data_IF_402133929496
#
_entry.id   IF_402133929496
#
_cell.length_a   1.000
_cell.length_b   1.000
_cell.length_c   1.000
_cell.angle_alpha   90.00
_cell.angle_beta   90.00
_cell.angle_gamma   90.00
#
_symmetry.space_group_name_H-M   'P 1'
#
loop_
_entity.id
_entity.type
_entity.pdbx_description
1 polymer ?
#
# COMPACT_ATOMS: atom_id res chain seq x y z
N UNK A 1 9.85 25.75 -43.69
CA UNK A 1 9.46 25.13 -42.02
C UNK A 1 8.04 25.24 -41.68
N UNK A 2 7.11 23.97 -41.85
CA UNK A 2 6.00 23.62 -41.91
C UNK A 2 6.56 23.20 -40.13
N UNK A 3 5.36 23.89 -39.30
CA UNK A 3 5.52 23.05 -38.12
C UNK A 3 3.62 22.17 -38.37
N UNK A 4 3.77 20.90 -38.56
CA UNK A 4 2.71 19.87 -38.31
C UNK A 4 1.74 20.26 -37.42
N UNK A 5 0.54 20.61 -37.34
CA UNK A 5 -0.07 20.22 -36.39
C UNK A 5 -0.65 19.03 -36.30
N UNK A 6 0.05 17.87 -35.30
CA UNK A 6 -0.71 16.90 -34.53
C UNK A 6 -1.68 16.83 -34.21
N UNK A 7 -2.48 15.63 -34.79
CA UNK A 7 -3.85 15.42 -34.56
C UNK A 7 -3.97 14.87 -33.08
N UNK A 8 -4.70 15.36 -32.21
CA UNK A 8 -4.86 15.25 -30.99
C UNK A 8 -5.89 13.58 -31.09
N UNK A 9 -5.26 12.48 -30.57
CA UNK A 9 -6.11 11.26 -30.54
C UNK A 9 -7.37 11.82 -29.69
N UNK A 10 -8.39 11.06 -29.51
CA UNK A 10 -9.35 11.33 -28.56
C UNK A 10 -9.01 10.69 -26.84
N UNK A 11 -7.64 10.12 -26.92
CA UNK A 11 -7.55 9.41 -25.61
C UNK A 11 -6.45 10.57 -25.40
N UNK A 12 -5.77 11.33 -25.99
CA UNK A 12 -4.97 12.71 -25.84
C UNK A 12 -5.14 13.44 -25.45
N UNK A 13 -6.41 13.81 -25.54
CA UNK A 13 -7.49 15.42 -25.37
C UNK A 13 -8.01 14.71 -23.78
N UNK A 14 -8.16 13.14 -23.48
CA UNK A 14 -8.56 13.02 -22.58
C UNK A 14 -7.92 13.41 -21.25
N UNK A 15 -6.66 12.55 -21.66
CA UNK A 15 -5.46 12.62 -20.82
C UNK A 15 -4.95 14.25 -20.59
N UNK A 16 -4.82 14.88 -21.55
CA UNK A 16 -5.05 16.29 -21.06
C UNK A 16 -6.09 17.35 -20.50
N UNK A 17 -7.03 16.63 -20.43
CA UNK A 17 -8.03 17.23 -19.39
C UNK A 17 -8.13 16.79 -18.48
N UNK A 18 -7.73 15.55 -18.17
CA UNK A 18 -7.74 14.78 -16.93
C UNK A 18 -6.70 15.55 -16.15
N UNK A 19 -5.52 15.46 -16.52
CA UNK A 19 -4.24 16.07 -16.28
C UNK A 19 -4.88 17.96 -15.08
N UNK A 20 -5.38 18.58 -16.36
CA UNK A 20 -5.31 19.77 -16.27
C UNK A 20 -6.52 20.01 -15.07
N UNK A 21 -7.28 19.19 -14.66
CA UNK A 21 -8.73 19.04 -14.26
C UNK A 21 -7.62 18.92 -12.43
N UNK A 22 -7.12 17.82 -12.40
CA UNK A 22 -6.50 17.10 -11.29
C UNK A 22 -5.62 18.28 -10.63
N UNK A 23 -5.05 19.10 -11.64
CA UNK A 23 -4.05 20.61 -11.25
C UNK A 23 -4.83 21.29 -10.46
N UNK A 24 -5.80 21.65 -11.41
CA UNK A 24 -6.85 23.02 -10.92
C UNK A 24 -7.58 22.76 -9.67
N UNK A 25 -7.89 21.39 -9.88
CA UNK A 25 -8.83 20.77 -8.03
C UNK A 25 -7.75 20.90 -6.85
N UNK A 26 -6.25 20.58 -7.11
CA UNK A 26 -5.46 20.52 -5.89
C UNK A 26 -5.00 21.91 -6.19
N UNK A 27 -4.67 23.13 -6.74
CA UNK A 27 -4.95 24.05 -5.90
C UNK A 27 -5.89 24.79 -5.56
N UNK A 28 -7.21 24.37 -5.54
CA UNK A 28 -8.21 24.74 -5.36
C UNK A 28 -8.49 24.04 -3.91
N UNK A 29 -8.16 23.11 -3.81
CA UNK A 29 -8.62 22.19 -2.52
C UNK A 29 -7.24 22.90 -1.55
N UNK A 30 -5.89 23.08 -2.24
CA UNK A 30 -4.81 23.60 -1.26
C UNK A 30 -5.48 24.78 -0.67
N UNK A 31 -5.92 25.78 -1.54
CA UNK A 31 -6.35 26.83 -1.00
C UNK A 31 -7.40 27.10 -0.31
N UNK A 32 -8.36 26.12 -0.16
CA UNK A 32 -9.63 25.60 0.94
C UNK A 32 -9.48 24.76 1.81
N UNK A 33 -7.95 24.36 1.98
CA UNK A 33 -7.75 23.81 3.16
C UNK A 33 -6.75 24.66 4.00
N UNK A 34 -5.73 25.12 2.97
CA UNK A 34 -5.24 26.50 3.93
C UNK A 34 -6.34 27.43 4.64
N UNK A 35 -6.97 28.10 4.04
CA UNK A 35 -8.28 28.90 4.57
C UNK A 35 -8.93 28.34 5.98
N UNK A 36 -8.86 27.47 5.91
CA UNK A 36 -9.71 26.21 7.08
C UNK A 36 -8.41 25.91 8.18
N UNK A 37 -7.12 25.65 7.42
CA UNK A 37 -5.80 25.36 8.42
C UNK A 37 -5.12 26.40 9.22
N UNK A 38 -6.12 28.00 9.00
CA UNK A 38 -5.69 28.91 9.55
C UNK A 38 -6.35 29.34 11.05
N UNK A 39 -7.82 28.02 10.88
CA UNK A 39 -7.96 27.90 12.01
C UNK A 39 -7.73 26.49 13.24
N UNK A 40 -6.85 26.34 12.54
CA UNK A 40 -6.06 24.72 13.64
C UNK A 40 -5.31 25.68 14.21
N UNK A 41 -6.16 25.16 15.95
CA UNK A 41 -5.88 25.36 17.11
C UNK A 41 -4.84 24.44 17.28
N UNK A 42 -3.81 24.94 18.18
CA UNK A 42 -2.00 24.10 18.40
C UNK A 42 -2.34 23.75 19.31
N UNK A 43 -2.66 22.71 19.36
CA UNK A 43 -3.58 21.53 20.05
C UNK A 43 -3.08 20.14 19.62
N UNK A 44 -2.05 19.59 20.04
CA UNK A 44 -1.78 18.41 19.84
C UNK A 44 -2.62 17.32 19.44
N UNK A 45 -3.73 17.20 19.94
CA UNK A 45 -4.82 16.12 19.74
C UNK A 45 -5.52 16.48 18.38
N UNK A 46 -5.10 17.27 17.75
CA UNK A 46 -5.22 18.10 16.36
C UNK A 46 -4.77 16.95 15.62
N UNK A 47 -3.65 16.32 15.71
CA UNK A 47 -2.92 15.54 14.69
C UNK A 47 -2.31 14.15 15.14
N UNK A 48 -3.34 13.89 16.64
CA UNK A 48 -3.49 12.78 17.00
C UNK A 48 -4.44 11.83 15.56
N UNK A 49 -4.04 10.46 15.71
CA UNK A 49 -4.54 9.39 15.02
C UNK A 49 -5.74 9.10 15.83
N UNK A 50 -6.56 8.60 14.74
CA UNK A 50 -7.76 8.43 15.25
C UNK A 50 -8.66 7.10 14.90
N UNK A 51 -9.84 6.27 14.64
CA UNK A 51 -9.96 4.91 14.14
C UNK A 51 -9.73 5.08 13.16
N UNK A 52 -9.34 3.94 12.10
CA UNK A 52 -9.24 3.50 10.99
C UNK A 52 -11.14 3.40 10.28
N UNK A 53 -11.56 3.87 9.21
CA UNK A 53 -12.87 3.13 8.61
C UNK A 53 -13.43 2.18 8.87
N UNK A 54 -12.30 1.13 9.25
CA UNK A 54 -13.15 -0.55 9.13
C UNK A 54 -14.00 -0.41 10.35
N UNK A 55 -14.95 -1.57 9.82
CA UNK A 55 -15.90 -1.82 11.43
C UNK A 55 -15.45 -2.15 11.97
N UNK A 56 -15.84 -1.75 13.16
CA UNK A 56 -15.17 -2.26 14.99
C UNK A 56 -15.34 -3.72 15.21
N UNK A 57 -16.44 -4.33 14.30
CA UNK A 57 -17.21 -5.57 14.79
C UNK A 57 -16.53 -6.78 13.93
N UNK A 58 -15.33 -6.50 12.71
CA UNK A 58 -14.91 -7.34 12.01
C UNK A 58 -14.30 -8.00 13.00
N UNK A 59 -14.07 -9.38 12.77
CA UNK A 59 -13.28 -10.60 13.46
C UNK A 59 -11.94 -10.37 13.37
N UNK A 60 -11.06 -9.80 12.92
CA UNK A 60 -9.70 -9.39 12.67
C UNK A 60 -9.53 -8.39 11.59
N UNK A 61 -8.75 -7.26 12.44
CA UNK A 61 -8.82 -6.38 11.61
C UNK A 61 -7.51 -6.16 10.93
N UNK A 62 -7.64 -6.05 9.17
CA UNK A 62 -6.26 -6.92 8.41
C UNK A 62 -5.72 -5.71 8.49
N UNK A 63 -4.24 -5.53 8.43
CA UNK A 63 -3.09 -4.91 7.83
C UNK A 63 -3.09 -3.96 6.78
N UNK A 64 -3.59 -2.57 6.93
CA UNK A 64 -3.74 -1.89 5.96
C UNK A 64 -2.84 -0.48 6.45
N UNK A 65 -2.33 0.47 5.27
CA UNK A 65 -1.66 2.05 5.46
C UNK A 65 -2.36 2.54 6.33
N UNK A 66 -3.73 2.72 6.30
CA UNK A 66 -4.60 3.60 6.99
C UNK A 66 -4.68 3.37 8.44
N UNK A 67 -5.06 2.14 8.50
CA UNK A 67 -5.14 1.44 10.07
C UNK A 67 -3.97 1.79 10.87
N UNK A 68 -2.57 1.55 10.39
CA UNK A 68 -1.15 1.92 10.98
C UNK A 68 -1.32 3.36 11.51
N UNK A 69 -1.09 4.17 10.12
CA UNK A 69 -1.56 5.72 10.40
C UNK A 69 -2.08 6.25 11.14
N UNK A 70 -3.68 5.58 11.44
CA UNK A 70 -4.45 6.29 12.70
C UNK A 70 -3.89 5.37 13.84
N UNK A 71 -3.22 4.39 13.94
CA UNK A 71 -3.20 3.99 15.26
C UNK A 71 -1.42 4.66 15.75
N UNK A 72 -0.98 6.00 15.01
CA UNK A 72 0.46 6.68 15.58
C UNK A 72 -0.26 7.55 15.99
N UNK A 73 0.45 8.07 17.86
CA UNK A 73 0.39 9.68 18.18
C UNK A 73 0.41 10.29 17.51
N UNK A 74 0.77 10.87 16.65
CA UNK A 74 0.50 12.10 15.80
C UNK A 74 0.81 11.34 13.79
N UNK A 75 -0.33 12.29 13.44
CA UNK A 75 0.04 11.58 11.63
C UNK A 75 -0.24 12.89 10.92
N UNK A 76 0.48 12.80 9.88
CA UNK A 76 0.76 13.70 9.02
C UNK A 76 0.66 13.30 7.94
N UNK A 77 -0.40 13.77 7.08
CA UNK A 77 -1.30 12.80 6.24
C UNK A 77 -1.74 13.89 4.57
N UNK A 78 -1.03 15.15 4.91
CA UNK A 78 -1.49 16.23 3.88
C UNK A 78 -1.08 15.49 1.94
N UNK A 79 -2.20 15.65 1.83
CA UNK A 79 -2.10 14.83 0.35
C UNK A 79 -2.50 13.76 -0.11
N UNK A 80 -3.22 12.87 1.45
CA UNK A 80 -3.42 11.70 1.42
C UNK A 80 -4.43 11.08 0.55
N UNK A 81 -4.90 10.09 -0.50
CA UNK A 81 -6.39 9.89 -0.82
C UNK A 81 -7.60 10.00 -0.31
N UNK A 82 -6.93 9.06 1.20
CA UNK A 82 -7.99 8.74 2.47
C UNK A 82 -7.85 9.99 3.13
N UNK A 83 -8.94 10.26 3.54
CA UNK A 83 -9.19 12.06 4.69
C UNK A 83 -10.12 11.11 6.23
N UNK A 84 -9.77 11.44 7.29
CA UNK A 84 -10.58 11.18 8.51
C UNK A 84 -11.40 12.36 8.71
N UNK A 85 -12.93 12.26 8.83
CA UNK A 85 -13.80 13.24 8.65
C UNK A 85 -13.33 13.82 9.69
N UNK A 86 -12.92 14.06 11.00
CA UNK A 86 -12.79 14.77 12.09
C UNK A 86 -11.23 15.33 12.21
N UNK A 87 -10.62 15.15 11.09
CA UNK A 87 -8.94 15.35 10.71
C UNK A 87 -9.16 16.42 9.77
N UNK A 88 -8.56 17.74 9.23
CA UNK A 88 -8.40 18.18 8.30
C UNK A 88 -6.95 17.87 7.69
N UNK A 89 -6.39 17.99 6.29
CA UNK A 89 -5.41 17.69 6.32
C UNK A 89 -4.29 18.76 6.16
N UNK A 90 -3.74 19.29 7.15
CA UNK A 90 -2.88 19.99 7.13
C UNK A 90 -1.80 20.16 6.57
N UNK A 91 -1.13 21.58 5.45
CA UNK A 91 0.27 21.40 5.11
C UNK A 91 1.21 21.46 6.14
N UNK A 92 2.53 20.52 5.71
CA UNK A 92 3.64 19.95 6.83
C UNK A 92 4.19 21.43 7.21
N UNK A 93 4.03 22.40 6.45
CA UNK A 93 4.99 23.67 6.87
C UNK A 93 3.80 24.91 8.08
N UNK A 94 2.35 24.05 8.01
CA UNK A 94 1.63 24.99 9.18
C UNK A 94 2.11 23.66 10.41
N UNK A 95 1.95 22.63 10.55
CA UNK A 95 2.78 22.04 11.63
C UNK A 95 3.75 22.03 12.42
N UNK A 96 4.46 22.95 11.80
CA UNK A 96 5.93 23.56 12.45
C UNK A 96 5.21 24.03 14.14
N UNK A 97 4.16 24.60 14.29
CA UNK A 97 3.90 25.47 15.26
C UNK A 97 3.47 24.30 16.39
N UNK A 98 3.30 23.51 16.00
CA UNK A 98 2.72 22.33 17.27
C UNK A 98 4.14 21.08 17.07
N UNK A 99 5.42 21.61 16.81
CA UNK A 99 6.59 20.47 16.41
C UNK A 99 6.85 19.86 18.20
N UNK A 100 7.30 21.85 18.93
CA UNK A 100 7.80 21.29 19.85
C UNK A 100 6.78 20.18 20.91
N UNK A 101 5.01 20.10 20.46
CA UNK A 101 4.53 19.08 20.88
C UNK A 101 4.93 17.34 20.78
N UNK A 102 5.60 16.99 19.88
CA UNK A 102 5.94 16.35 19.61
C UNK A 102 7.20 15.81 20.31
N UNK A 103 7.41 14.67 21.62
CA UNK A 103 8.50 14.49 22.27
C UNK A 103 9.05 13.19 22.18
N UNK A 104 9.41 12.76 23.46
CA UNK A 104 10.15 11.38 23.42
C UNK A 104 9.56 10.49 23.45
N UNK A 105 9.49 9.51 22.20
CA UNK A 105 9.14 7.69 22.33
C UNK A 105 7.20 8.32 21.58
N UNK A 106 7.13 9.46 21.36
CA UNK A 106 5.35 9.40 20.08
C UNK A 106 6.27 8.60 18.85
N UNK A 107 4.86 7.93 18.55
CA UNK A 107 4.75 7.68 17.30
C UNK A 107 4.00 8.12 16.47
N UNK A 108 5.49 8.76 15.47
CA UNK A 108 5.05 9.58 14.28
C UNK A 108 4.37 9.02 12.55
N UNK A 109 3.34 9.29 12.53
CA UNK A 109 3.02 8.75 11.38
C UNK A 109 3.66 9.98 10.10
N UNK A 110 4.65 9.66 9.09
CA UNK A 110 4.27 11.00 7.77
C UNK A 110 4.04 10.48 6.82
N UNK A 111 3.45 10.22 5.53
CA UNK A 111 2.64 9.99 4.73
C UNK A 111 4.20 10.50 3.57
N UNK A 112 4.74 9.17 2.65
CA UNK A 112 6.36 8.92 2.56
C UNK A 112 6.33 10.50 1.55
N UNK A 113 5.68 11.21 0.86
CA UNK A 113 5.56 12.12 0.05
C UNK A 113 5.99 13.07 0.69
N UNK A 114 5.76 13.26 1.97
CA UNK A 114 6.02 14.60 2.59
C UNK A 114 7.06 15.02 3.26
N UNK A 115 7.83 13.38 3.69
CA UNK A 115 8.80 13.24 4.40
C UNK A 115 10.14 14.45 4.30
N UNK A 116 10.45 14.86 3.06
CA UNK A 116 11.08 16.09 2.78
C UNK A 116 11.07 17.50 3.77
N UNK A 117 9.73 17.85 3.26
CA UNK A 117 8.81 18.97 4.37
C UNK A 117 9.16 18.49 5.25
N UNK A 118 8.75 17.61 5.98
CA UNK A 118 8.71 17.32 7.45
C UNK A 118 10.41 17.17 7.74
N UNK A 119 11.66 16.85 7.81
CA UNK A 119 12.67 17.12 7.84
C UNK A 119 13.23 18.61 7.95
N UNK A 120 12.50 18.91 6.83
CA UNK A 120 13.13 20.76 7.01
C UNK A 120 12.10 21.33 8.27
N UNK A 121 10.99 21.07 8.12
CA UNK A 121 9.92 22.33 8.60
C UNK A 121 9.41 21.69 10.57
N UNK A 122 9.77 20.18 10.61
CA UNK A 122 9.28 20.18 11.49
C UNK A 122 9.97 18.83 13.14
N UNK A 123 10.71 18.30 11.85
CA UNK A 123 11.80 17.49 12.72
C UNK A 123 13.00 18.23 13.54
N UNK A 124 13.60 19.65 13.13
CA UNK A 124 14.31 20.66 13.76
C UNK A 124 14.02 20.69 15.23
N UNK A 125 12.55 20.84 15.69
CA UNK A 125 11.92 21.67 16.50
C UNK A 125 10.99 20.49 17.33
N UNK A 126 11.16 19.22 17.10
CA UNK A 126 10.61 18.37 18.00
C UNK A 126 11.17 18.37 19.28
N UNK A 127 10.44 17.77 20.40
CA UNK A 127 11.13 17.94 21.76
C UNK A 127 11.90 17.35 22.53
N UNK A 128 11.83 15.93 21.22
CA UNK A 128 12.78 14.51 21.63
C UNK A 128 12.63 13.44 20.41
N UNK A 129 13.30 12.39 20.65
CA UNK A 129 13.38 11.00 19.94
C UNK A 129 11.77 10.52 19.60
N UNK A 130 11.75 10.20 18.36
CA UNK A 130 10.70 9.80 18.38
C UNK A 130 10.74 8.16 17.74
N UNK A 131 9.49 7.62 17.25
CA UNK A 131 9.37 6.46 16.26
C UNK A 131 9.25 7.17 15.17
N UNK A 132 9.57 6.74 14.36
CA UNK A 132 9.13 7.62 12.86
C UNK A 132 8.10 6.17 11.90
N UNK A 133 7.33 6.78 11.37
CA UNK A 133 6.03 5.50 10.64
C UNK A 133 5.98 6.21 9.77
N UNK A 134 6.39 5.57 8.39
CA UNK A 134 6.28 6.09 6.71
C UNK A 134 5.30 5.27 6.16
N UNK A 135 4.54 5.62 5.40
CA UNK A 135 3.40 4.77 5.03
C UNK A 135 2.40 5.65 3.53
N UNK A 136 1.83 4.86 3.39
CA UNK A 136 0.32 5.70 2.57
C UNK A 136 1.13 6.57 1.24
N UNK A 137 1.69 5.79 0.40
CA UNK A 137 2.77 6.07 -0.92
C UNK A 137 3.39 4.49 -1.45
N UNK A 138 3.47 4.99 -2.61
CA UNK A 138 4.25 4.05 -3.62
C UNK A 138 5.88 4.00 -3.44
N UNK A 139 6.24 5.21 -3.22
CA UNK A 139 7.57 5.35 -3.06
C UNK A 139 8.22 5.02 -1.58
N UNK A 140 9.38 4.31 -2.04
CA UNK A 140 10.36 4.11 -0.71
C UNK A 140 11.14 5.52 -0.51
N UNK A 141 11.39 5.32 0.76
CA UNK A 141 12.27 6.90 1.48
C UNK A 141 13.65 6.37 2.20
N UNK A 142 13.99 5.61 2.33
CA UNK A 142 15.28 5.30 3.19
C UNK A 142 16.32 5.10 2.74
N UNK A 143 16.89 4.80 1.39
CA UNK A 143 17.69 4.93 1.05
C UNK A 143 17.94 6.34 0.93
N UNK A 144 16.83 7.39 0.28
CA UNK A 144 16.99 9.05 -0.03
C UNK A 144 17.12 9.22 1.67
N UNK A 145 16.65 8.99 2.40
CA UNK A 145 16.77 9.48 3.65
C UNK A 145 17.69 9.06 4.88
N UNK A 146 19.04 8.13 4.35
CA UNK A 146 19.07 7.13 4.84
C UNK A 146 19.98 7.69 6.51
N UNK A 147 20.67 8.84 6.25
CA UNK A 147 20.88 10.12 7.58
C UNK A 147 20.09 9.80 8.68
N UNK A 148 18.70 9.48 8.52
CA UNK A 148 17.77 9.59 9.25
C UNK A 148 18.17 8.39 10.48
N UNK A 149 18.71 7.30 9.70
CA UNK A 149 19.17 6.72 10.79
C UNK A 149 20.24 6.48 11.53
N UNK A 150 20.95 7.72 12.08
CA UNK A 150 21.70 8.37 12.53
C UNK A 150 21.63 9.26 13.14
N UNK A 151 20.42 10.13 13.34
CA UNK A 151 19.66 11.16 13.62
C UNK A 151 19.36 10.80 14.99
N UNK A 152 19.68 11.72 16.02
CA UNK A 152 19.44 11.64 17.67
C UNK A 152 17.83 11.48 17.75
N UNK A 153 16.78 12.53 16.90
CA UNK A 153 15.75 12.57 17.34
C UNK A 153 14.90 11.30 16.26
N UNK A 154 15.64 10.28 15.71
CA UNK A 154 14.78 9.42 15.83
C UNK A 154 15.10 8.32 15.94
N UNK A 155 14.60 7.60 17.04
CA UNK A 155 15.04 6.70 18.15
C UNK A 155 14.64 5.15 17.33
N UNK A 156 13.53 5.25 16.48
CA UNK A 156 12.91 4.18 15.25
C UNK A 156 12.67 4.53 14.15
N UNK A 157 12.58 3.74 13.19
CA UNK A 157 11.80 4.24 11.74
C UNK A 157 11.23 2.53 11.24
N UNK A 158 9.46 2.84 11.26
CA UNK A 158 9.20 1.49 10.60
C UNK A 158 8.72 2.23 8.74
N UNK A 159 9.07 1.82 7.71
CA UNK A 159 8.87 2.01 6.58
C UNK A 159 8.25 1.19 5.74
N UNK A 160 7.05 1.33 5.31
CA UNK A 160 6.49 1.01 3.88
C UNK A 160 7.78 1.15 2.86
N UNK A 161 7.21 0.09 1.87
CA UNK A 161 8.13 0.31 0.69
C UNK A 161 9.69 0.41 0.61
N UNK A 162 10.00 -0.01 1.98
CA UNK A 162 11.55 0.24 2.18
C UNK A 162 12.22 -0.59 1.30
N UNK A 163 13.16 0.17 0.84
CA UNK A 163 14.31 0.27 -0.55
C UNK A 163 15.11 0.28 -0.16
N UNK A 164 15.89 -0.35 0.73
CA UNK A 164 17.29 -1.03 1.03
C UNK A 164 16.91 -2.27 1.67
N UNK A 165 17.85 -3.49 1.51
CA UNK A 165 17.85 -4.60 1.47
C UNK A 165 19.08 -5.06 3.31
N UNK A 166 20.23 -3.77 3.83
CA UNK A 166 20.71 -4.02 4.69
C UNK A 166 19.67 -3.94 6.04
N UNK A 167 20.06 -4.56 7.17
CA UNK A 167 19.73 -4.70 8.72
C UNK A 167 20.32 -3.42 9.03
N UNK A 168 19.20 -3.00 10.26
CA UNK A 168 19.93 -1.48 10.74
C UNK A 168 19.08 -2.01 12.17
N UNK A 169 19.65 -1.69 13.42
CA UNK A 169 19.02 -1.87 14.92
C UNK A 169 17.62 -0.55 15.12
N UNK A 170 17.67 0.28 14.17
CA UNK A 170 16.45 1.42 14.00
C UNK A 170 15.52 1.31 12.84
N UNK A 171 15.49 0.27 12.39
CA UNK A 171 15.00 0.21 11.23
C UNK A 171 14.23 -1.00 11.05
N UNK A 172 12.65 -0.92 10.91
CA UNK A 172 11.69 -2.30 10.46
C UNK A 172 11.07 -1.86 9.36
N UNK A 173 10.83 -2.80 8.54
CA UNK A 173 9.89 -3.05 7.31
C UNK A 173 8.75 -3.05 7.86
N UNK A 174 7.76 -2.43 7.08
CA UNK A 174 6.73 -2.88 7.58
C UNK A 174 5.72 -3.16 5.99
N UNK A 175 4.91 -4.23 6.05
CA UNK A 175 4.12 -4.47 5.18
C UNK A 175 3.31 -3.00 4.37
N UNK A 176 2.86 -3.26 3.41
CA UNK A 176 1.59 -1.73 2.89
C UNK A 176 0.88 -3.04 3.33
N UNK A 177 0.39 -4.19 3.52
CA UNK A 177 -1.44 -4.74 3.69
C UNK A 177 -2.11 -4.75 3.00
N UNK A 178 -3.70 -4.93 2.92
CA UNK A 178 -4.58 -5.22 1.66
C UNK A 178 -4.77 -3.39 1.42
N UNK A 179 -5.05 -3.55 0.64
CA UNK A 179 -6.09 -1.80 -0.54
C UNK A 179 -6.93 -2.19 0.91
N UNK A 180 -7.44 -0.41 1.31
CA UNK A 180 -8.84 -0.20 2.28
C UNK A 180 -9.26 0.81 2.29
N UNK A 181 -10.20 0.98 0.65
CA UNK A 181 -9.94 2.17 -0.14
C UNK A 181 -11.69 2.78 -0.02
N UNK A 182 -11.79 3.11 1.18
CA UNK A 182 -12.99 3.92 1.59
C UNK A 182 -14.08 4.99 1.08
N UNK A 183 -12.43 6.01 0.28
CA UNK A 183 -13.14 7.18 0.44
C UNK A 183 -12.17 7.54 -1.34
N UNK A 184 -12.80 7.48 -2.51
CA UNK A 184 -12.45 8.10 -3.35
C UNK A 184 -12.42 9.42 -3.47
N UNK A 185 -11.94 10.75 -3.35
CA UNK A 185 -12.00 11.84 -3.70
C UNK A 185 -13.15 12.17 -4.53
N UNK A 186 -13.87 13.34 -4.36
CA UNK A 186 -14.82 13.59 -6.45
C UNK A 186 -13.72 13.70 -7.58
N UNK A 187 -12.58 14.25 -7.82
CA UNK A 187 -11.55 13.89 -9.08
C UNK A 187 -11.98 12.36 -9.26
N UNK A 188 -11.64 11.65 -8.10
CA UNK A 188 -11.39 9.98 -8.57
C UNK A 188 -12.75 9.54 -8.79
N UNK A 189 -14.01 9.86 -8.55
CA UNK A 189 -15.39 9.81 -8.72
C UNK A 189 -15.66 10.10 -10.33
N UNK A 190 -15.31 11.50 -10.44
CA UNK A 190 -15.72 11.78 -11.81
C UNK A 190 -14.65 11.48 -12.71
N UNK A 191 -13.13 11.22 -12.28
CA UNK A 191 -12.50 10.58 -13.50
C UNK A 191 -12.91 8.71 -13.95
N UNK A 192 -13.81 7.82 -12.94
CA UNK A 192 -14.19 7.00 -12.97
C UNK A 192 -15.83 7.18 -14.06
N UNK A 193 -16.27 8.15 -13.71
CA UNK A 193 -17.51 8.16 -14.37
C UNK A 193 -16.61 8.50 -15.79
N UNK A 194 -16.06 9.46 -16.00
CA UNK A 194 -15.60 9.60 -17.34
C UNK A 194 -15.18 8.84 -18.50
N UNK A 195 -14.80 7.24 -17.51
CA UNK A 195 -14.27 6.12 -18.21
C UNK A 195 -14.88 5.14 -18.43
N UNK A 196 -16.32 5.38 -17.35
CA UNK A 196 -17.18 4.55 -17.96
C UNK A 196 -18.00 4.94 -19.16
N UNK A 197 -17.87 6.69 -19.24
CA UNK A 197 -18.38 7.27 -20.74
C UNK A 197 -17.52 7.01 -22.27
N UNK A 198 -16.17 6.75 -21.70
CA UNK A 198 -15.20 6.12 -22.83
C UNK A 198 -15.26 4.91 -23.23
N UNK A 199 -16.31 3.57 -22.21
CA UNK A 199 -16.16 2.36 -22.83
C UNK A 199 -14.79 1.64 -22.23
N UNK A 200 -13.78 2.29 -21.23
CA UNK A 200 -12.82 1.52 -20.96
C UNK A 200 -12.91 1.11 -19.41
N UNK A 201 -14.08 0.54 -19.25
CA UNK A 201 -14.37 0.16 -18.30
C UNK A 201 -15.90 -0.60 -18.27
N UNK A 202 -16.24 -1.40 -18.35
CA UNK A 202 -17.75 -2.77 -18.38
C UNK A 202 -18.58 -1.58 -17.05
N UNK A 203 -19.72 -1.50 -17.79
CA UNK A 203 -21.21 -0.87 -16.70
C UNK A 203 -21.25 -2.00 -15.34
N UNK A 204 -20.43 -2.62 -14.87
CA UNK A 204 -21.30 -3.40 -14.08
C UNK A 204 -22.09 -2.84 -13.20
N UNK A 205 -23.61 -3.14 -13.54
CA UNK A 205 -24.81 -2.31 -12.40
C UNK A 205 -24.52 -2.96 -10.80
N UNK A 206 -24.09 -3.79 -10.94
CA UNK A 206 -23.95 -4.93 -9.90
C UNK A 206 -22.34 -4.80 -8.83
N UNK A 207 -21.79 -4.02 -9.70
CA UNK A 207 -20.34 -3.58 -8.56
C UNK A 207 -20.98 -2.44 -7.89
N UNK A 208 -21.23 -3.05 -6.07
CA UNK A 208 -21.52 -1.99 -5.06
C UNK A 208 -20.48 -1.00 -4.94
N UNK A 209 -20.53 0.21 -4.37
CA UNK A 209 -19.20 1.33 -4.38
C UNK A 209 -17.54 1.07 -3.74
N UNK A 210 -17.86 0.03 -2.97
CA UNK A 210 -17.02 -0.50 -2.26
C UNK A 210 -16.15 -1.74 -2.06
N UNK A 211 -16.40 -2.37 -3.12
CA UNK A 211 -15.89 -4.01 -3.56
C UNK A 211 -14.26 -4.09 -3.55
N UNK A 212 -13.81 -2.89 -3.76
CA UNK A 212 -12.15 -2.67 -3.51
C UNK A 212 -11.65 -2.41 -1.68
N UNK A 213 -11.15 -3.67 -1.12
CA UNK A 213 -10.59 -3.61 -0.27
C UNK A 213 -11.73 -4.18 1.12
N UNK A 214 -13.06 -4.42 0.54
CA UNK A 214 -13.92 -4.45 1.55
C UNK A 214 -13.17 -5.99 2.69
N UNK A 215 -12.93 -5.71 3.71
CA UNK A 215 -11.97 -6.87 4.43
C UNK A 215 -13.04 -7.66 4.83
N UNK A 216 -14.55 -7.15 5.33
CA UNK A 216 -15.33 -8.39 5.55
C UNK A 216 -16.08 -9.45 4.59
N UNK A 217 -15.85 -8.91 3.64
CA UNK A 217 -16.22 -9.45 2.41
C UNK A 217 -14.85 -10.66 2.42
N UNK A 218 -14.02 -9.96 2.16
CA UNK A 218 -12.32 -11.08 2.35
C UNK A 218 -12.29 -11.88 3.19
N UNK A 219 -12.17 -11.49 4.46
CA UNK A 219 -12.72 -12.20 5.71
C UNK A 219 -13.85 -13.30 5.26
N UNK A 220 -14.96 -13.13 5.24
CA UNK A 220 -15.96 -13.82 4.46
C UNK A 220 -15.36 -15.15 4.01
N UNK A 221 -14.60 -14.64 2.25
CA UNK A 221 -14.41 -15.62 1.34
C UNK A 221 -13.36 -16.52 2.03
N UNK A 222 -11.89 -15.91 2.75
CA UNK A 222 -10.96 -16.28 3.05
C UNK A 222 -11.69 -17.49 4.09
N UNK A 223 -12.56 -17.22 5.16
CA UNK A 223 -13.10 -18.41 5.99
C UNK A 223 -13.60 -19.53 5.42
N UNK A 224 -14.37 -19.61 4.84
CA UNK A 224 -14.73 -20.32 3.68
C UNK A 224 -13.88 -21.04 2.68
N UNK A 225 -12.49 -20.46 2.86
CA UNK A 225 -11.59 -21.30 1.73
C UNK A 225 -10.84 -22.90 2.53
N UNK A 226 -10.77 -23.67 1.92
CA UNK A 226 -9.66 -24.54 2.39
C UNK A 226 -8.08 -24.30 2.49
N UNK A 227 -7.62 -25.17 2.78
CA UNK A 227 -5.86 -24.77 3.16
C UNK A 227 -5.10 -25.03 1.74
N UNK A 228 -4.57 -23.99 1.62
CA UNK A 228 -3.22 -24.31 0.34
C UNK A 228 -3.08 -25.44 0.41
N UNK A 229 -2.61 -26.82 0.97
CA UNK A 229 -2.04 -28.12 0.59
C UNK A 229 -3.51 -28.76 -0.36
N UNK A 230 -4.50 -27.95 -0.58
CA UNK A 230 -5.74 -29.30 -1.09
C UNK A 230 -5.87 -28.53 -2.70
N UNK A 231 -5.46 -27.53 -2.86
CA UNK A 231 -5.32 -26.51 -3.95
C UNK A 231 -4.39 -26.94 -5.44
N UNK A 232 -4.90 -27.15 -6.88
CA UNK A 232 -4.28 -27.71 -7.77
C UNK A 232 -2.73 -26.65 -7.70
N UNK A 233 -1.59 -27.27 -8.28
CA UNK A 233 -0.48 -26.79 -8.22
C UNK A 233 0.00 -25.75 -9.59
N UNK A 234 -1.04 -24.84 -9.48
CA UNK A 234 -1.11 -23.84 -10.59
C UNK A 234 -0.97 -22.45 -10.09
N UNK A 235 -0.27 -21.48 -11.17
CA UNK A 235 -0.25 -20.17 -10.72
C UNK A 235 -1.27 -19.31 -11.44
N UNK A 236 -1.92 -18.92 -10.70
CA UNK A 236 -3.08 -17.59 -11.13
C UNK A 236 -2.17 -16.39 -11.58
N UNK A 237 -2.44 -15.83 -12.53
CA UNK A 237 -2.02 -14.58 -13.34
C UNK A 237 -2.85 -13.77 -13.40
N UNK A 238 -3.04 -12.48 -12.23
CA UNK A 238 -4.30 -11.36 -12.47
C UNK A 238 -3.60 -9.96 -13.02
N UNK A 239 -2.27 -9.87 -13.02
CA UNK A 239 -1.63 -9.01 -12.75
C UNK A 239 -1.78 -7.79 -13.78
N UNK A 240 -1.42 -8.76 -15.18
CA UNK A 240 -1.60 -7.67 -16.59
C UNK A 240 -3.04 -6.84 -16.80
N UNK A 241 -4.03 -7.78 -16.06
CA UNK A 241 -5.36 -6.88 -16.30
C UNK A 241 -5.62 -5.60 -14.99
N UNK A 242 -4.68 -5.54 -14.26
CA UNK A 242 -4.63 -4.10 -13.43
C UNK A 242 -3.84 -2.98 -13.77
N UNK A 243 -4.99 -2.46 -14.66
CA UNK A 243 -4.55 -0.94 -15.72
C UNK A 243 -5.23 0.32 -14.99
N UNK A 244 -3.86 0.90 -15.26
CA UNK A 244 -4.10 2.35 -14.52
C UNK A 244 -4.43 3.71 -15.81
N UNK A 245 -4.62 4.46 -16.06
CA UNK A 245 -4.46 5.49 -17.26
C UNK A 245 -3.41 6.08 -16.95
N UNK A 246 -3.30 6.49 -15.96
CA UNK A 246 -2.00 7.36 -15.33
C UNK A 246 -0.81 6.74 -15.32
N UNK A 247 -0.08 7.49 -15.85
CA UNK A 247 1.64 7.29 -16.40
C UNK A 247 2.19 7.02 -15.27
N UNK A 248 3.05 6.25 -15.15
CA UNK A 248 3.62 5.03 -15.73
C UNK A 248 2.34 4.59 -16.07
N UNK A 249 1.83 3.55 -17.01
CA UNK A 249 1.32 1.96 -16.89
C UNK A 249 2.34 1.31 -16.28
N UNK A 250 1.43 0.50 -15.40
CA UNK A 250 1.88 -0.76 -14.30
C UNK A 250 2.21 -1.58 -15.87
N UNK A 251 1.49 -2.17 -16.73
CA UNK A 251 2.01 -3.06 -18.05
C UNK A 251 3.36 -2.62 -18.22
N UNK A 252 3.75 -1.19 -18.15
CA UNK A 252 5.56 -1.06 -19.31
C UNK A 252 6.34 -1.31 -17.94
N UNK A 253 6.06 -1.51 -16.57
CA UNK A 253 7.08 -1.92 -15.09
C UNK A 253 8.20 -3.30 -15.99
N UNK A 254 9.28 -3.12 -16.06
CA UNK A 254 9.96 -4.48 -16.26
C UNK A 254 9.51 -6.24 -15.34
N UNK A 255 9.68 -6.14 -14.61
CA UNK A 255 8.81 -7.29 -14.18
C UNK A 255 7.50 -7.36 -14.34
N UNK A 256 6.82 -6.73 -14.39
CA UNK A 256 5.50 -6.90 -15.34
C UNK A 256 5.24 -7.38 -16.91
N UNK A 257 6.58 -6.66 -17.76
CA UNK A 257 6.71 -7.22 -18.73
C UNK A 257 7.51 -8.66 -18.82
N UNK A 258 8.38 -8.74 -18.12
CA UNK A 258 9.03 -10.16 -18.06
C UNK A 258 8.20 -11.19 -17.62
N UNK A 259 7.41 -10.70 -16.58
CA UNK A 259 6.35 -12.07 -16.18
C UNK A 259 5.52 -12.16 -17.59
N UNK A 260 5.04 -11.07 -18.24
CA UNK A 260 4.05 -11.23 -19.37
C UNK A 260 4.96 -12.37 -20.38
N UNK A 261 5.50 -12.17 -20.93
CA UNK A 261 6.69 -12.69 -21.63
C UNK A 261 7.36 -14.31 -21.39
N UNK A 262 7.51 -14.31 -20.42
CA UNK A 262 7.91 -15.73 -19.95
C UNK A 262 6.46 -16.67 -19.29
N UNK A 263 5.56 -16.14 -18.75
CA UNK A 263 4.55 -17.22 -18.36
C UNK A 263 3.56 -17.23 -19.21
N UNK A 264 3.49 -16.69 -20.44
CA UNK A 264 1.91 -16.39 -21.37
C UNK A 264 1.82 -17.49 -21.68
N UNK A 265 2.78 -18.73 -22.50
CA UNK A 265 2.89 -19.89 -22.97
C UNK A 265 3.02 -20.98 -21.83
N UNK A 266 3.28 -20.85 -20.52
CA UNK A 266 3.73 -21.75 -19.22
C UNK A 266 2.05 -22.38 -18.88
N UNK A 267 2.58 -23.54 -19.18
CA UNK A 267 0.71 -24.73 -18.87
C UNK A 267 0.93 -24.96 -17.59
N UNK A 268 1.31 -24.23 -16.41
CA UNK A 268 1.18 -24.13 -15.29
C UNK A 268 0.73 -22.68 -14.71
N UNK A 269 0.66 -21.64 -16.04
CA UNK A 269 -0.18 -20.54 -15.05
C UNK A 269 -1.23 -20.04 -15.72
N UNK A 270 -2.18 -19.45 -15.41
CA UNK A 270 -3.17 -19.07 -15.95
C UNK A 270 -3.75 -17.30 -15.73
N UNK A 271 -3.34 -17.02 -17.11
CA UNK A 271 -3.56 -15.68 -17.47
C UNK A 271 -5.27 -15.36 -17.45
N UNK A 272 -5.57 -14.26 -16.52
CA UNK A 272 -7.21 -14.21 -16.41
C UNK A 272 -7.71 -13.02 -17.67
N UNK A 273 -8.71 -14.07 -18.34
CA UNK A 273 -8.74 -13.20 -20.22
C UNK A 273 -9.54 -12.02 -19.31
N UNK A 274 -9.72 -11.53 -18.43
CA UNK A 274 -10.52 -10.19 -17.91
C UNK A 274 -10.49 -9.81 -16.66
N UNK A 275 -11.00 -8.61 -16.09
CA UNK A 275 -10.49 -7.85 -14.70
C UNK A 275 -11.80 -8.42 -14.18
N UNK A 276 -11.93 -9.32 -13.18
CA UNK A 276 -13.19 -10.12 -12.35
C UNK A 276 -13.48 -9.13 -11.53
N UNK A 277 -15.02 -8.69 -11.01
CA UNK A 277 -15.13 -8.06 -10.14
C UNK A 277 -14.67 -8.72 -8.68
N UNK A 278 -14.08 -8.14 -7.49
CA UNK A 278 -13.05 -8.42 -6.41
C UNK A 278 -13.75 -9.73 -5.96
N UNK A 279 -14.84 -10.02 -5.55
CA UNK A 279 -15.63 -11.28 -5.13
C UNK A 279 -14.80 -12.22 -5.33
N UNK A 280 -15.10 -12.30 -7.15
CA UNK A 280 -15.16 -13.42 -7.89
C UNK A 280 -13.07 -13.24 -8.36
N UNK A 281 -12.54 -12.47 -7.85
CA UNK A 281 -11.05 -12.18 -7.89
C UNK A 281 -11.02 -12.93 -6.78
N UNK A 282 -10.94 -12.82 -5.54
CA UNK A 282 -10.82 -13.22 -4.41
C UNK A 282 -11.34 -15.04 -4.48
N UNK A 283 -12.51 -15.57 -4.56
CA UNK A 283 -12.81 -16.87 -4.58
C UNK A 283 -12.20 -17.89 -5.48
N UNK A 284 -12.04 -17.16 -6.55
CA UNK A 284 -11.11 -17.61 -7.44
C UNK A 284 -9.68 -18.71 -6.78
N UNK A 285 -8.75 -17.62 -5.74
CA UNK A 285 -7.76 -18.58 -5.01
C UNK A 285 -8.56 -19.90 -4.51
N UNK A 286 -9.54 -20.89 -4.52
CA UNK A 286 -9.76 -21.67 -4.31
C UNK A 286 -9.38 -23.03 -5.22
N UNK A 287 -8.57 -22.63 -6.69
CA UNK A 287 -8.48 -22.88 -7.23
C UNK A 287 -6.54 -22.87 -7.83
N UNK A 288 -6.06 -22.47 -7.23
CA UNK A 288 -4.70 -22.11 -7.14
C UNK A 288 -3.85 -21.84 -6.02
N UNK A 289 -3.04 -23.16 -5.64
CA UNK A 289 -1.73 -22.75 -5.20
C UNK A 289 -0.80 -21.53 -4.99
N UNK A 290 -0.91 -21.35 -6.39
CA UNK A 290 -0.14 -19.66 -6.16
C UNK A 290 -0.98 -18.79 -6.90
N UNK A 291 -0.08 -17.18 -7.15
CA UNK A 291 -0.50 -16.47 -7.04
C UNK A 291 0.80 -15.31 -7.93
N UNK A 292 0.62 -15.19 -9.25
CA UNK A 292 1.92 -14.36 -9.60
C UNK A 292 1.88 -13.00 -9.27
N UNK A 293 2.77 -12.39 -8.56
CA UNK A 293 2.81 -10.75 -7.60
C UNK A 293 4.43 -10.02 -7.82
N UNK A 294 4.00 -9.39 -9.33
CA UNK A 294 4.96 -8.76 -9.74
C UNK A 294 4.69 -7.29 -9.19
N UNK A 295 6.20 -7.28 -8.80
CA UNK A 295 5.93 -5.56 -8.04
C UNK A 295 4.70 -4.19 -8.66
N UNK A 296 4.28 -3.67 -7.41
CA UNK A 296 3.52 -2.45 -7.80
C UNK A 296 3.22 -1.46 -8.48
N UNK A 297 3.54 -0.51 -8.37
CA UNK A 297 4.15 1.17 -8.53
C UNK A 297 5.01 1.13 -7.48
N UNK A 298 4.61 0.65 -6.30
CA UNK A 298 5.85 0.51 -5.33
C UNK A 298 6.74 -1.07 -5.60
N UNK A 299 7.80 -1.12 -4.29
CA UNK A 299 7.85 -2.39 -4.59
C UNK A 299 6.93 -3.70 -3.76
N UNK A 300 6.23 -2.66 -2.88
CA UNK A 300 5.18 -4.02 -2.45
C UNK A 300 3.95 -3.96 -3.38
N UNK A 301 3.14 -4.72 -3.12
CA UNK A 301 1.72 -5.07 -3.96
C UNK A 301 0.52 -5.75 -2.94
N UNK A 302 -0.40 -5.12 -3.28
CA UNK A 302 -1.51 -5.54 -1.92
C UNK A 302 -2.01 -7.13 -2.60
N UNK A 303 -2.32 -7.02 -3.49
CA UNK A 303 -2.26 -8.86 -4.14
C UNK A 303 -1.73 -9.75 -3.41
N UNK A 304 -0.14 -8.98 -2.86
CA UNK A 304 0.94 -10.31 -1.98
C UNK A 304 0.18 -10.59 -0.72
N UNK A 305 -0.11 -9.85 -0.22
CA UNK A 305 -0.84 -9.38 1.25
C UNK A 305 -2.36 -10.34 1.24
N UNK A 306 -3.14 -9.74 -0.18
CA UNK A 306 -4.81 -10.51 -0.31
C UNK A 306 -4.11 -12.18 -0.40
N UNK A 307 -3.09 -12.28 -1.39
CA UNK A 307 -2.99 -13.56 -1.34
C UNK A 307 -2.32 -14.56 -0.08
N UNK A 308 -1.89 -13.97 0.99
CA UNK A 308 -1.44 -14.53 2.38
C UNK A 308 -2.42 -14.62 3.38
N UNK A 309 -3.03 -13.58 3.06
CA UNK A 309 -5.07 -13.73 3.99
C UNK A 309 -4.94 -14.71 3.30
N UNK A 310 -5.42 -15.29 2.40
CA UNK A 310 -6.28 -16.75 1.07
C UNK A 310 -5.75 -17.56 1.16
N UNK A 311 -4.26 -17.79 1.49
CA UNK A 311 -3.77 -19.06 1.68
C UNK A 311 -3.02 -19.30 0.41
N UNK A 312 -3.30 -18.30 -0.36
CA UNK A 312 -2.35 -18.88 -1.17
C UNK A 312 -0.76 -18.28 -1.75
N UNK A 313 0.02 -18.56 -2.23
CA UNK A 313 1.46 -18.70 -2.04
C UNK A 313 2.11 -17.82 -3.08
N UNK A 314 2.32 -15.90 -3.01
CA UNK A 314 2.63 -15.34 -3.59
C UNK A 314 3.60 -15.91 -4.47
N UNK A 315 4.09 -15.54 -5.53
CA UNK A 315 5.14 -15.50 -6.25
C UNK A 315 5.78 -14.21 -6.56
N UNK A 316 6.90 -14.01 -5.96
CA UNK A 316 7.13 -12.14 -6.07
C UNK A 316 8.86 -12.47 -6.72
N UNK A 317 9.29 -11.18 -7.16
CA UNK A 317 10.65 -11.38 -7.97
C UNK A 317 11.51 -10.75 -6.57
N UNK A 318 12.76 -10.89 -6.23
CA UNK A 318 13.57 -10.17 -5.68
C UNK A 318 13.97 -9.00 -5.26
N UNK A 319 13.74 -8.35 -4.46
CA UNK A 319 13.96 -6.89 -3.85
C UNK A 319 14.42 -6.48 -2.71
N UNK A 320 14.67 -5.41 -2.11
CA UNK A 320 14.60 -4.92 -0.96
C UNK A 320 14.12 -5.41 -0.22
N UNK A 321 12.43 -5.88 -0.41
CA UNK A 321 11.67 -5.85 0.89
C UNK A 321 12.11 -7.81 0.96
N UNK A 322 12.75 -8.67 0.58
CA UNK A 322 13.43 -10.01 0.67
C UNK A 322 13.40 -9.83 2.33
N UNK A 323 14.11 -9.10 2.82
CA UNK A 323 14.20 -9.32 4.54
C UNK A 323 12.44 -9.51 5.02
N UNK A 324 11.82 -8.12 4.75
CA UNK A 324 10.25 -8.19 5.29
C UNK A 324 9.94 -9.66 5.15
N UNK A 325 10.01 -10.65 3.85
CA UNK A 325 9.80 -11.75 4.12
C UNK A 325 10.11 -12.93 4.62
N UNK A 326 11.68 -12.96 4.56
CA UNK A 326 12.16 -14.07 5.47
C UNK A 326 11.74 -13.93 6.95
N UNK A 327 12.52 -12.60 6.92
CA UNK A 327 12.25 -12.13 8.92
C UNK A 327 11.53 -11.88 9.56
N UNK A 328 10.25 -12.14 9.04
CA UNK A 328 8.92 -12.28 9.11
C UNK A 328 8.44 -13.12 9.31
N UNK A 329 8.74 -14.47 8.73
CA UNK A 329 8.32 -15.33 8.42
C UNK A 329 6.51 -15.80 7.38
N UNK A 330 6.99 -15.03 6.74
CA UNK A 330 5.28 -15.17 5.95
C UNK A 330 5.78 -16.42 4.19
N UNK A 331 5.07 -17.29 4.16
CA UNK A 331 5.16 -17.80 2.83
C UNK A 331 5.04 -17.03 1.61
N UNK A 332 6.26 -17.00 1.30
CA UNK A 332 6.47 -16.18 -0.19
C UNK A 332 7.59 -16.74 -1.03
N UNK A 333 7.36 -16.82 -2.37
CA UNK A 333 7.98 -17.56 -2.75
C UNK A 333 9.20 -15.93 -3.50
N UNK A 334 10.16 -16.15 -3.09
CA UNK A 334 11.18 -15.74 -3.87
C UNK A 334 11.99 -15.62 -5.20
N UNK A 335 12.14 -15.23 -6.26
CA UNK A 335 12.96 -15.75 -7.25
C UNK A 335 13.18 -14.58 -7.93
N UNK A 336 14.82 -15.05 -8.81
CA UNK A 336 15.24 -14.04 -9.45
C UNK A 336 14.69 -13.57 -10.63
N UNK A 337 13.99 -14.48 -11.35
CA UNK A 337 13.06 -14.66 -12.41
C UNK A 337 12.19 -15.38 -12.71
N UNK A 338 10.93 -14.91 -13.41
CA UNK A 338 9.78 -15.79 -13.19
C UNK A 338 9.79 -16.93 -14.46
N UNK A 339 10.80 -16.88 -14.80
CA UNK A 339 11.47 -18.58 -15.73
C UNK A 339 11.55 -19.46 -14.29
N UNK A 340 11.88 -19.19 -13.09
CA UNK A 340 11.47 -20.24 -12.34
C UNK A 340 10.28 -20.73 -11.83
N UNK A 341 9.33 -20.55 -12.59
CA UNK A 341 7.99 -20.66 -12.48
C UNK A 341 8.00 -22.08 -13.21
N UNK A 342 8.40 -23.11 -12.81
CA UNK A 342 7.60 -24.85 -13.36
C UNK A 342 7.25 -25.10 -12.58
N UNK A 343 6.16 -26.82 -12.95
CA UNK A 343 5.80 -27.18 -12.26
C UNK A 343 6.57 -28.22 -10.99
N UNK A 344 7.50 -28.43 -11.24
CA UNK A 344 8.45 -29.31 -10.44
C UNK A 344 8.79 -28.07 -9.48
N UNK A 345 8.71 -27.11 -9.72
CA UNK A 345 9.40 -26.03 -8.82
C UNK A 345 8.35 -25.57 -7.92
N UNK A 346 7.56 -25.25 -8.58
CA UNK A 346 5.53 -25.30 -7.88
C UNK A 346 5.31 -26.41 -6.69
N UNK A 347 5.58 -27.60 -6.98
CA UNK A 347 5.46 -28.64 -6.30
C UNK A 347 6.32 -28.20 -5.05
N UNK A 348 7.67 -28.21 -5.32
CA UNK A 348 8.57 -28.24 -3.94
C UNK A 348 8.41 -26.86 -3.32
N UNK A 349 8.26 -25.62 -4.10
CA UNK A 349 7.47 -24.63 -3.10
C UNK A 349 6.51 -24.55 -2.40
N UNK A 350 5.60 -25.68 -2.84
CA UNK A 350 4.43 -25.95 -2.15
C UNK A 350 4.38 -26.76 -0.63
N UNK A 351 5.25 -27.80 -0.53
CA UNK A 351 5.73 -27.97 0.32
C UNK A 351 6.43 -27.61 1.19
N UNK A 352 7.28 -26.76 1.07
CA UNK A 352 8.25 -25.49 1.88
C UNK A 352 7.07 -24.66 2.69
N UNK A 353 6.38 -24.01 1.62
CA UNK A 353 6.08 -22.75 1.93
C UNK A 353 4.29 -23.25 3.20
N UNK A 354 3.97 -24.20 2.53
CA UNK A 354 2.57 -24.76 3.73
C UNK A 354 2.85 -24.70 4.78
N UNK A 355 4.15 -25.40 5.36
CA UNK A 355 4.03 -25.41 7.20
C UNK A 355 4.16 -24.09 7.74
N UNK A 356 4.39 -22.86 6.63
CA UNK A 356 4.42 -21.25 7.44
C UNK A 356 3.05 -20.54 7.54
N UNK A 357 1.75 -21.21 7.23
CA UNK A 357 0.91 -21.02 7.31
C UNK A 357 0.19 -21.04 8.55
N UNK A 358 0.48 -20.19 9.76
CA UNK A 358 0.52 -20.82 10.98
C UNK A 358 -0.32 -19.71 11.53
N UNK A 359 -0.88 -19.65 12.54
CA UNK A 359 -2.18 -18.64 13.05
C UNK A 359 -0.53 -17.35 13.66
N UNK A 360 0.40 -18.24 13.96
CA UNK A 360 1.19 -16.71 14.46
C UNK A 360 1.85 -15.70 13.28
N UNK A 361 1.54 -16.41 12.03
CA UNK A 361 1.62 -15.70 10.91
C UNK A 361 0.37 -15.23 9.90
N UNK A 362 -0.86 -15.55 10.71
CA UNK A 362 -1.88 -14.69 10.39
C UNK A 362 -1.67 -13.61 11.40
N UNK A 363 -1.72 -13.90 12.61
CA UNK A 363 -1.66 -12.90 13.65
C UNK A 363 -0.60 -11.29 12.84
N UNK A 364 -0.01 -11.38 12.11
CA UNK A 364 1.77 -10.58 11.88
C UNK A 364 0.81 -10.06 9.69
N UNK A 365 -0.41 -10.57 9.70
CA UNK A 365 -1.52 -10.18 8.75
C UNK A 365 -2.75 -9.27 9.30
N UNK A 366 -2.31 -9.17 10.70
CA UNK A 366 -3.33 -7.78 11.03
C UNK A 366 -2.32 -6.39 11.91
N UNK A 367 -3.51 -5.38 11.56
CA UNK A 367 -3.01 -3.81 11.82
C UNK A 367 -2.53 -4.00 13.52
N UNK A 368 -3.67 -4.46 14.63
CA UNK A 368 -2.76 -4.82 15.91
C UNK A 368 -1.53 -5.62 15.90
N UNK A 369 -0.88 -6.06 15.53
CA UNK A 369 0.50 -7.18 15.40
C UNK A 369 1.43 -5.85 15.39
N UNK A 370 1.59 -4.75 14.52
CA UNK A 370 2.45 -3.95 13.81
C UNK A 370 2.12 -2.91 14.86
N UNK A 371 1.10 -2.37 15.02
CA UNK A 371 0.73 -1.41 16.46
C UNK A 371 1.47 -2.09 17.66
N UNK A 372 1.02 -2.89 18.21
CA UNK A 372 2.31 -3.84 19.54
C UNK A 372 3.20 -3.48 18.98
N UNK A 373 4.36 -3.68 18.08
CA UNK A 373 5.56 -3.81 18.11
C UNK A 373 5.97 -2.41 17.86
N UNK A 374 5.23 -1.30 17.23
CA UNK A 374 5.07 0.19 17.22
C UNK A 374 5.68 1.01 18.53
N UNK A 375 4.31 0.38 19.68
CA UNK A 375 4.49 0.46 20.85
C UNK A 375 5.36 0.52 21.71
N UNK A 376 6.22 -1.34 21.64
CA UNK A 376 6.91 -1.81 22.41
C UNK A 376 7.91 -0.52 22.24
N UNK A 377 8.41 -0.49 21.18
CA UNK A 377 9.76 0.59 21.01
C UNK A 377 9.59 1.63 21.34
N UNK A 378 8.09 2.35 21.19
CA UNK A 378 7.74 4.04 21.52
C UNK A 378 7.90 3.54 23.15
N UNK A 379 7.57 2.62 23.64
CA UNK A 379 7.46 2.63 24.89
C UNK A 379 8.91 2.14 25.72
N UNK A 380 9.70 1.84 25.06
CA UNK A 380 11.27 1.53 25.33
C UNK A 380 12.00 2.88 25.34
N UNK A 381 11.64 3.63 24.27
CA UNK A 381 12.26 4.98 24.39
C UNK A 381 11.64 5.89 25.19
N UNK A 382 10.73 6.05 25.67
CA UNK A 382 10.12 6.92 27.11
C UNK A 382 10.78 6.39 28.18
N UNK A 383 11.38 5.32 28.55
CA UNK A 383 11.79 4.65 29.62
C UNK A 383 13.31 5.29 29.61
N UNK A 384 14.13 5.85 28.80
CA UNK A 384 15.41 6.23 28.25
C UNK A 384 15.54 8.18 28.96
#
# INVERSE_FOLDING_TARGET
>A
MSKTRGTWSSKDLAFYLEDRMQTLFRGVTSLIDAGRAACVHADRDYLRGRHCHCPEDLPSHLLHSEGVREGCDMVIDYGSNVRHPDRIQTPVKMIRSMATAIGAGDTVHVKTDNLPDFITHVLPCISGPIVLVTGDSDAGSVRRFEHLLDHEAIGHWFAQNCDVAYRHSKLTRLPIGIDNPVYTKLEKRLGFVLMMALGKTEMDWRARRNELGDQALLQRIGADMGTNRERPIRALCTFHNNQRLVKPDLRDLPDRLEACEVLRDNPVCDFMPRRLPQADCWRIHTHYAFEVCPRGYGLDCFRTWECLFLETIPIVKTSPLDPLYRDEGFPVVIVESFREITWDNLKRWQEEMQPLFTDAMRRRLTTGYWLDRIKQVSGSLQKR
#
